data_IF_538158943107
#
_entry.id   IF_538158943107
#
_cell.length_a   1.000
_cell.length_b   1.000
_cell.length_c   1.000
_cell.angle_alpha   90.00
_cell.angle_beta   90.00
_cell.angle_gamma   90.00
#
_symmetry.space_group_name_H-M   'P 1'
#
loop_
_entity.id
_entity.type
_entity.pdbx_description
1 polymer ?
#
# COMPACT_ATOMS: atom_id res chain seq x y z
N UNK A 1 1.22 18.36 -13.68
CA UNK A 1 2.99 18.16 -13.14
C UNK A 1 2.51 16.72 -12.68
N UNK A 2 4.24 16.16 -13.40
CA UNK A 2 3.56 14.59 -12.74
C UNK A 2 4.72 15.31 -11.50
N UNK A 3 4.13 13.80 -10.12
CA UNK A 3 4.53 14.09 -9.29
C UNK A 3 6.54 14.21 -9.55
N UNK A 4 7.21 15.07 -9.04
CA UNK A 4 8.65 14.46 -9.10
C UNK A 4 8.86 13.24 -7.87
N UNK A 5 8.96 12.43 -8.28
CA UNK A 5 9.15 11.50 -7.13
C UNK A 5 10.71 12.14 -6.61
N UNK A 6 10.72 11.87 -5.59
CA UNK A 6 12.47 12.50 -4.99
C UNK A 6 13.58 11.19 -5.28
N UNK A 7 14.15 11.62 -6.07
CA UNK A 7 15.20 10.71 -5.96
C UNK A 7 15.55 9.51 -5.37
N UNK A 8 15.96 8.40 -5.81
CA UNK A 8 15.57 6.81 -4.84
C UNK A 8 16.86 7.23 -4.29
N UNK A 9 17.10 6.71 -2.47
CA UNK A 9 18.45 6.51 -2.11
C UNK A 9 19.65 6.43 -2.72
N UNK A 10 21.16 7.27 -2.99
CA UNK A 10 21.85 6.61 -3.49
C UNK A 10 22.09 4.55 -3.22
N UNK A 11 23.10 4.32 -4.06
CA UNK A 11 23.75 2.84 -3.49
C UNK A 11 24.46 2.25 -1.99
N UNK A 12 25.07 3.96 -1.51
CA UNK A 12 25.83 3.95 -0.72
C UNK A 12 24.55 4.31 0.92
N UNK A 13 23.61 4.94 0.16
CA UNK A 13 22.60 5.20 1.41
C UNK A 13 21.62 4.10 1.75
N UNK A 14 21.58 3.41 0.49
CA UNK A 14 20.88 2.14 0.22
C UNK A 14 21.48 0.64 1.01
N UNK A 15 23.01 0.47 0.99
CA UNK A 15 23.63 -0.30 1.86
C UNK A 15 23.99 -0.32 3.38
N UNK A 16 23.23 1.18 4.19
CA UNK A 16 23.02 0.79 5.85
C UNK A 16 22.72 -0.26 6.19
N UNK A 17 23.49 -1.20 7.07
CA UNK A 17 24.38 -0.92 7.60
C UNK A 17 25.76 -0.94 6.88
N UNK A 18 25.58 -2.17 5.95
CA UNK A 18 27.31 -2.13 5.12
C UNK A 18 27.87 -1.17 4.80
N UNK A 19 29.53 -1.40 4.88
CA UNK A 19 30.44 -0.41 4.86
C UNK A 19 30.43 -0.33 3.33
N UNK A 20 30.45 -1.10 2.68
CA UNK A 20 30.09 -1.21 0.81
C UNK A 20 29.46 -2.74 0.48
N UNK A 21 29.42 -2.19 -1.02
CA UNK A 21 28.56 -3.04 -1.76
C UNK A 21 29.25 -4.82 -1.60
N UNK A 22 30.17 -4.73 -1.74
CA UNK A 22 31.33 -6.06 -1.47
C UNK A 22 30.62 -6.88 -0.67
N UNK A 23 30.60 -6.08 0.78
CA UNK A 23 30.25 -6.36 1.84
C UNK A 23 29.04 -6.65 2.18
N UNK A 24 28.03 -5.88 1.36
CA UNK A 24 26.66 -6.76 1.42
C UNK A 24 26.59 -8.27 0.67
N UNK A 25 27.08 -7.87 -1.22
CA UNK A 25 27.01 -9.18 -1.47
C UNK A 25 27.29 -10.23 -0.87
N UNK A 26 28.74 -10.24 -0.22
CA UNK A 26 29.20 -11.58 0.49
C UNK A 26 28.24 -11.93 1.86
N UNK A 27 27.64 -10.82 2.79
CA UNK A 27 26.92 -10.87 3.84
C UNK A 27 25.55 -11.71 4.03
N UNK A 28 25.17 -10.98 1.95
CA UNK A 28 23.75 -11.92 1.97
C UNK A 28 24.18 -13.17 1.36
N UNK A 29 24.85 -13.27 1.00
CA UNK A 29 25.04 -14.60 0.56
C UNK A 29 25.31 -15.40 1.65
N UNK A 30 26.15 -15.28 3.01
CA UNK A 30 26.30 -16.37 3.79
C UNK A 30 25.57 -16.16 4.64
N UNK A 31 24.20 -15.12 5.19
CA UNK A 31 23.48 -15.40 5.58
C UNK A 31 22.12 -15.49 4.96
N UNK A 32 21.94 -15.79 4.02
CA UNK A 32 20.97 -16.29 2.96
C UNK A 32 21.00 -18.09 2.57
N UNK A 33 22.20 -18.75 3.20
CA UNK A 33 22.81 -19.85 2.90
C UNK A 33 23.08 -20.64 4.27
N UNK A 34 22.93 -20.17 5.18
CA UNK A 34 22.90 -20.66 6.57
C UNK A 34 22.48 -22.06 6.68
N UNK A 35 23.40 -22.80 6.97
CA UNK A 35 23.22 -24.63 7.58
C UNK A 35 23.27 -24.82 6.03
N UNK A 36 23.31 -24.60 4.53
CA UNK A 36 23.48 -25.25 3.43
C UNK A 36 25.11 -24.62 2.38
N UNK A 37 25.75 -23.86 3.72
CA UNK A 37 26.82 -23.19 2.26
C UNK A 37 28.28 -24.32 2.20
N UNK A 38 28.14 -25.34 2.63
CA UNK A 38 28.64 -26.66 2.15
C UNK A 38 28.31 -26.88 0.88
N UNK A 39 27.09 -27.24 0.01
CA UNK A 39 26.44 -27.47 -0.84
C UNK A 39 26.97 -26.98 -2.53
N UNK A 40 26.93 -27.96 -3.28
CA UNK A 40 27.45 -27.55 -4.31
C UNK A 40 26.59 -26.36 -4.83
N UNK A 41 25.71 -26.13 -4.66
CA UNK A 41 24.83 -25.29 -5.27
C UNK A 41 25.18 -23.61 -4.13
N UNK A 42 25.46 -24.20 -3.35
CA UNK A 42 26.15 -22.39 -2.31
C UNK A 42 27.11 -22.19 -2.87
N UNK A 43 28.26 -23.15 -2.82
CA UNK A 43 29.24 -22.46 -3.54
C UNK A 43 29.38 -21.98 -4.91
N UNK A 44 28.59 -22.80 -6.03
CA UNK A 44 28.00 -21.87 -7.23
C UNK A 44 27.03 -20.89 -7.27
N UNK A 45 26.85 -20.46 -6.42
CA UNK A 45 25.83 -19.26 -5.89
C UNK A 45 26.56 -18.30 -5.66
N UNK A 46 27.64 -18.63 -4.60
CA UNK A 46 29.00 -17.72 -4.09
C UNK A 46 29.70 -17.19 -5.75
N UNK A 47 30.21 -18.37 -6.21
CA UNK A 47 30.97 -17.73 -8.02
C UNK A 47 30.02 -16.77 -8.60
N UNK A 48 28.86 -17.24 -8.70
CA UNK A 48 27.63 -16.37 -9.29
C UNK A 48 27.18 -15.09 -9.11
N UNK A 49 26.48 -14.93 -7.74
CA UNK A 49 26.49 -13.97 -7.28
C UNK A 49 26.93 -13.04 -6.81
N UNK A 50 28.19 -13.76 -6.13
CA UNK A 50 29.11 -12.34 -5.48
C UNK A 50 30.39 -12.09 -6.39
N UNK A 51 31.08 -13.35 -7.17
CA UNK A 51 32.47 -13.11 -7.08
C UNK A 51 31.99 -12.74 -8.75
N UNK A 52 31.66 -12.72 -9.96
CA UNK A 52 31.53 -12.28 -10.76
C UNK A 52 30.72 -10.89 -11.02
N UNK A 53 30.10 -10.51 -10.07
CA UNK A 53 29.73 -9.13 -10.01
C UNK A 53 30.62 -8.40 -10.11
N UNK A 54 30.47 -7.26 -11.35
CA UNK A 54 31.67 -6.38 -11.84
C UNK A 54 31.90 -4.95 -10.71
N UNK A 55 30.68 -5.43 -9.98
CA UNK A 55 31.49 -4.08 -8.62
C UNK A 55 32.01 -4.39 -7.45
N UNK A 56 32.37 -5.89 -7.36
CA UNK A 56 32.78 -6.64 -6.47
C UNK A 56 34.48 -6.58 -5.97
N UNK A 57 34.38 -5.98 -5.14
CA UNK A 57 35.83 -6.02 -5.00
C UNK A 57 36.79 -6.96 -3.86
N UNK A 58 37.20 -7.81 -3.86
CA UNK A 58 37.48 -8.97 -2.89
C UNK A 58 38.00 -8.35 -1.58
N UNK A 59 39.24 -7.12 -1.81
CA UNK A 59 39.58 -6.39 -0.55
C UNK A 59 38.64 -5.63 0.55
N UNK A 60 37.43 -5.62 0.18
CA UNK A 60 36.38 -4.79 1.06
C UNK A 60 36.05 -5.59 1.98
N UNK A 61 36.22 -7.12 2.10
CA UNK A 61 35.41 -7.93 2.97
C UNK A 61 36.53 -8.40 4.01
N UNK A 62 36.62 -7.97 4.96
CA UNK A 62 36.93 -8.42 5.90
C UNK A 62 36.17 -9.69 6.44
N UNK A 63 37.04 -10.83 7.06
CA UNK A 63 36.58 -11.71 7.77
C UNK A 63 36.45 -11.53 9.09
N UNK A 64 37.00 -10.46 9.71
CA UNK A 64 36.80 -10.38 11.43
C UNK A 64 35.89 -9.32 11.60
N UNK A 65 34.81 -8.46 10.52
CA UNK A 65 34.27 -7.51 10.59
C UNK A 65 32.97 -8.63 10.76
N UNK A 66 32.42 -9.20 10.38
CA UNK A 66 31.05 -10.32 9.96
C UNK A 66 30.31 -10.32 11.56
N UNK A 67 31.04 -10.62 12.48
CA UNK A 67 30.12 -10.35 13.80
C UNK A 67 29.68 -9.24 14.15
N UNK A 68 30.67 -7.86 14.33
CA UNK A 68 29.94 -6.12 14.38
C UNK A 68 29.18 -6.13 13.42
N UNK A 69 29.25 -7.04 12.17
CA UNK A 69 28.09 -6.48 10.71
C UNK A 69 26.80 -7.08 11.90
N UNK A 70 27.05 -8.30 11.79
CA UNK A 70 25.55 -9.21 12.11
C UNK A 70 25.17 -8.39 13.12
N UNK A 71 25.69 -7.75 14.67
CA UNK A 71 25.22 -6.98 15.54
C UNK A 71 24.70 -5.56 15.28
N UNK A 72 25.53 -4.80 13.70
CA UNK A 72 24.76 -3.45 13.34
C UNK A 72 23.71 -3.59 12.45
N UNK A 73 23.67 -4.84 11.68
CA UNK A 73 22.19 -5.39 11.13
C UNK A 73 21.38 -5.67 12.24
N UNK A 74 21.31 -6.66 13.15
CA UNK A 74 20.36 -6.39 13.83
C UNK A 74 19.79 -5.09 15.09
N UNK A 75 20.85 -4.02 14.97
CA UNK A 75 20.62 -2.62 15.30
C UNK A 75 20.06 -1.62 14.48
N UNK A 76 19.93 -2.23 13.74
CA UNK A 76 19.46 -1.13 11.90
C UNK A 76 17.89 -1.07 11.77
N UNK A 77 17.91 0.12 11.98
CA UNK A 77 16.21 0.35 11.83
C UNK A 77 16.05 1.12 10.80
N UNK A 78 16.32 1.32 9.58
CA UNK A 78 15.77 1.94 8.70
C UNK A 78 14.30 2.76 8.40
N UNK A 79 13.81 3.66 8.42
CA UNK A 79 12.41 4.08 7.98
C UNK A 79 12.13 3.28 6.60
N UNK A 80 11.46 2.23 6.70
CA UNK A 80 10.46 1.81 5.67
C UNK A 80 9.97 2.53 4.39
N UNK A 81 9.39 3.68 5.12
CA UNK A 81 8.71 4.77 4.80
C UNK A 81 9.04 5.89 4.15
N UNK A 82 9.91 5.64 3.01
CA UNK A 82 10.80 6.45 2.26
C UNK A 82 9.97 7.46 1.41
N UNK A 83 10.21 8.95 1.61
CA UNK A 83 9.67 9.70 0.56
C UNK A 83 9.97 9.63 -0.85
N UNK A 84 10.34 9.28 -1.12
CA UNK A 84 11.02 8.96 -2.84
C UNK A 84 9.94 7.39 -3.50
N UNK A 85 9.86 6.90 -2.33
CA UNK A 85 8.41 6.04 -2.10
C UNK A 85 7.04 6.82 -2.47
N UNK A 86 6.87 7.63 -2.27
CA UNK A 86 5.84 8.07 -2.30
C UNK A 86 4.77 8.34 -0.59
N UNK A 87 5.78 8.09 0.54
CA UNK A 87 4.94 7.81 1.68
C UNK A 87 5.25 9.20 2.41
N UNK A 88 4.09 9.41 2.75
CA UNK A 88 4.11 11.15 3.31
C UNK A 88 3.43 10.23 4.97
N UNK A 89 3.50 11.40 5.82
CA UNK A 89 2.90 11.38 7.41
C UNK A 89 2.68 12.31 7.61
N UNK A 90 1.29 12.18 8.37
CA UNK A 90 0.36 13.78 8.73
C UNK A 90 -0.53 12.66 10.18
N UNK A 91 -1.17 13.57 10.53
CA UNK A 91 -2.25 13.46 11.93
C UNK A 91 -3.53 13.43 11.77
N UNK A 92 -4.07 12.24 11.65
CA UNK A 92 -5.73 12.13 11.62
C UNK A 92 -6.23 13.31 12.64
N UNK A 93 -7.32 14.21 12.49
CA UNK A 93 -8.14 15.18 13.15
C UNK A 93 -9.29 14.49 13.15
N UNK A 94 -9.42 14.06 14.29
CA UNK A 94 -11.12 12.79 14.69
C UNK A 94 -12.20 13.89 15.72
N UNK A 95 -13.15 13.66 15.52
CA UNK A 95 -14.51 14.81 16.60
C UNK A 95 -14.73 13.59 17.59
N UNK A 96 -14.08 13.85 18.85
CA UNK A 96 -14.56 13.03 19.75
C UNK A 96 -15.68 14.03 20.57
N UNK A 97 -17.15 13.10 20.57
CA UNK A 97 -18.01 13.67 21.32
C UNK A 97 -18.39 13.53 23.02
N UNK A 98 -18.27 14.74 23.69
CA UNK A 98 -18.25 14.58 24.78
C UNK A 98 -19.38 14.14 26.25
N UNK A 99 -20.22 14.53 24.76
CA UNK A 99 -21.28 14.32 25.43
C UNK A 99 -22.25 15.74 26.28
N UNK A 100 -23.36 15.73 27.21
CA UNK A 100 -24.35 16.88 27.51
C UNK A 100 -23.53 17.34 28.74
N UNK A 101 -23.03 18.41 28.82
CA UNK A 101 -22.79 18.89 30.47
C UNK A 101 -23.87 18.24 31.44
N UNK A 102 -23.15 18.23 32.80
CA UNK A 102 -24.05 17.63 33.25
C UNK A 102 -24.88 18.86 34.24
N UNK A 103 -26.12 18.44 34.43
CA UNK A 103 -27.02 19.72 35.31
C UNK A 103 -26.14 19.42 36.76
N UNK A 104 -26.42 21.02 36.75
CA UNK A 104 -25.68 21.40 38.18
C UNK A 104 -24.07 21.00 38.87
N UNK A 105 -23.16 22.01 38.88
CA UNK A 105 -21.92 22.07 40.12
C UNK A 105 -20.64 21.28 39.44
N UNK A 106 -20.43 21.06 38.49
CA UNK A 106 -19.70 20.78 36.99
C UNK A 106 -18.97 21.35 36.02
N UNK A 107 -17.99 22.24 35.46
CA UNK A 107 -17.28 23.00 34.92
C UNK A 107 -18.54 22.35 32.93
N UNK A 108 -18.74 23.71 32.61
CA UNK A 108 -19.33 23.66 31.19
C UNK A 108 -18.01 23.12 30.36
N UNK A 109 -18.54 22.23 29.22
CA UNK A 109 -17.64 21.71 28.28
C UNK A 109 -18.45 21.36 27.05
N UNK A 110 -17.59 21.96 25.96
CA UNK A 110 -18.50 21.32 24.05
C UNK A 110 -19.14 20.02 24.31
N UNK A 111 -19.88 19.97 23.33
CA UNK A 111 -20.00 18.66 23.03
C UNK A 111 -19.37 17.45 22.04
N UNK A 112 -18.72 18.66 21.79
CA UNK A 112 -17.67 17.30 21.30
C UNK A 112 -16.28 18.67 20.88
N UNK A 113 -15.25 17.61 20.91
CA UNK A 113 -13.80 18.35 21.11
C UNK A 113 -12.91 17.42 19.44
N UNK A 114 -12.07 18.57 19.29
CA UNK A 114 -11.19 17.69 18.29
C UNK A 114 -9.92 17.42 18.66
N UNK A 115 -9.37 16.31 18.15
CA UNK A 115 -8.65 15.31 18.13
C UNK A 115 -7.61 14.89 17.44
N UNK A 116 -6.22 15.39 17.68
CA UNK A 116 -5.36 14.80 16.43
C UNK A 116 -4.45 13.58 16.84
N UNK A 117 -4.48 12.42 16.04
CA UNK A 117 -4.07 11.51 16.23
C UNK A 117 -2.71 11.34 15.14
N UNK A 118 -1.37 11.36 15.92
CA UNK A 118 -0.42 11.46 15.28
C UNK A 118 -0.11 9.90 14.61
N UNK A 119 1.01 9.99 13.31
CA UNK A 119 1.54 8.89 13.49
C UNK A 119 1.47 8.24 11.66
N UNK A 120 0.09 8.63 11.19
CA UNK A 120 -0.82 8.10 10.16
C UNK A 120 0.58 8.38 8.50
N UNK A 121 1.34 6.95 8.40
CA UNK A 121 1.87 7.00 6.93
C UNK A 121 0.85 6.77 6.01
N UNK A 122 1.19 7.54 4.75
CA UNK A 122 0.38 7.04 3.40
C UNK A 122 0.97 7.20 2.50
N UNK A 123 0.24 6.84 1.32
CA UNK A 123 0.69 7.23 -0.17
C UNK A 123 -0.73 7.60 -0.90
N UNK A 124 -0.31 8.78 -2.12
CA UNK A 124 -1.65 9.21 -2.74
C UNK A 124 -1.99 7.79 -4.12
N UNK A 125 -3.34 7.26 -3.45
CA UNK A 125 -3.45 6.52 -4.52
C UNK A 125 -3.13 6.47 -6.18
N UNK A 126 -3.40 8.10 -6.67
CA UNK A 126 -3.37 8.48 -7.93
C UNK A 126 -1.62 8.86 -8.10
N UNK A 127 -1.10 8.88 -7.30
CA UNK A 127 0.49 8.33 -7.51
C UNK A 127 0.77 7.18 -7.53
N UNK A 128 0.55 5.58 -6.77
CA UNK A 128 0.47 4.28 -7.13
C UNK A 128 0.01 4.16 -8.30
N UNK A 129 -1.12 4.84 -8.81
CA UNK A 129 -1.00 4.13 -10.12
C UNK A 129 -0.47 4.82 -11.06
N UNK A 130 0.00 5.97 -11.05
CA UNK A 130 0.84 6.55 -12.41
C UNK A 130 1.94 5.97 -12.13
N UNK A 131 2.86 5.51 -10.82
CA UNK A 131 3.75 4.73 -10.91
C UNK A 131 3.38 3.20 -11.92
N UNK A 132 2.87 2.78 -11.38
CA UNK A 132 2.65 1.29 -11.59
C UNK A 132 2.38 1.26 -13.77
N UNK A 133 1.54 1.61 -13.41
CA UNK A 133 1.62 2.22 -15.26
C UNK A 133 2.79 1.88 -15.69
N UNK A 134 3.47 2.99 -15.49
CA UNK A 134 5.05 3.60 -16.12
C UNK A 134 5.93 2.68 -15.71
N UNK A 135 5.83 1.76 -14.57
CA UNK A 135 7.64 1.61 -14.04
C UNK A 135 7.18 0.17 -13.86
N UNK A 136 5.78 -0.81 -14.06
CA UNK A 136 5.60 -1.72 -13.54
C UNK A 136 6.13 -2.63 -15.20
N UNK A 137 6.42 -3.71 -14.91
CA UNK A 137 6.86 -4.48 -16.24
C UNK A 137 5.62 -5.14 -16.47
N UNK A 138 4.69 -5.61 -15.49
CA UNK A 138 3.93 -6.60 -15.54
C UNK A 138 2.65 -5.74 -15.91
N UNK A 139 2.16 -4.55 -16.34
CA UNK A 139 1.41 -3.85 -16.92
C UNK A 139 0.98 -4.40 -18.27
N UNK A 140 1.55 -4.62 -19.06
CA UNK A 140 1.62 -5.32 -20.48
C UNK A 140 0.69 -6.43 -20.26
N UNK A 141 0.50 -7.58 -18.93
CA UNK A 141 -0.66 -8.48 -19.29
C UNK A 141 -1.81 -7.31 -18.20
N UNK A 142 -2.08 -6.58 -18.02
CA UNK A 142 -3.53 -5.40 -17.94
C UNK A 142 -3.88 -5.98 -18.80
N UNK A 143 -5.77 -6.18 -18.29
CA UNK A 143 -6.82 -6.55 -19.27
C UNK A 143 -7.23 -5.04 -18.83
N UNK A 144 -7.20 -4.31 -20.21
CA UNK A 144 -7.69 -2.49 -20.06
C UNK A 144 -9.15 -2.42 -20.74
N UNK A 145 -9.84 -3.47 -20.92
CA UNK A 145 -11.46 -4.02 -21.75
C UNK A 145 -11.64 -5.04 -20.84
N UNK A 146 -12.57 -5.24 -20.66
CA UNK A 146 -13.36 -6.00 -20.05
C UNK A 146 -14.07 -7.14 -21.41
N UNK A 147 -14.14 -8.17 -21.10
CA UNK A 147 -14.76 -9.12 -22.04
C UNK A 147 -15.85 -10.04 -21.46
N UNK A 148 -16.12 -10.94 -21.84
CA UNK A 148 -17.34 -11.93 -21.68
C UNK A 148 -16.42 -13.40 -22.00
N UNK A 149 -16.49 -14.59 -21.43
CA UNK A 149 -15.53 -15.56 -21.62
C UNK A 149 -16.58 -16.94 -21.23
N UNK A 150 -16.88 -18.02 -22.65
CA UNK A 150 -17.40 -18.92 -22.17
C UNK A 150 -16.64 -20.44 -22.93
N UNK A 151 -17.25 -20.75 -22.07
CA UNK A 151 -16.43 -22.60 -21.94
C UNK A 151 -17.57 -23.23 -23.11
N UNK A 152 -17.05 -23.49 -24.30
CA UNK A 152 -17.88 -24.28 -25.04
C UNK A 152 -18.30 -25.74 -24.84
N UNK A 153 -19.26 -25.61 -24.49
CA UNK A 153 -20.32 -26.97 -24.45
C UNK A 153 -19.84 -27.71 -25.09
N UNK A 154 -19.96 -29.37 -24.14
CA UNK A 154 -19.71 -30.70 -24.95
C UNK A 154 -21.04 -31.18 -25.19
N UNK A 155 -21.31 -32.24 -26.33
CA UNK A 155 -22.40 -33.25 -26.28
C UNK A 155 -23.38 -32.34 -26.77
N UNK A 156 -23.63 -31.44 -27.15
CA UNK A 156 -24.99 -30.68 -27.94
C UNK A 156 -25.18 -29.39 -26.52
N UNK A 157 -24.20 -29.69 -25.44
CA UNK A 157 -24.81 -28.57 -23.84
C UNK A 157 -24.53 -27.15 -24.83
N UNK A 158 -25.12 -25.94 -24.66
CA UNK A 158 -24.94 -25.03 -24.81
C UNK A 158 -23.60 -24.29 -24.21
N UNK A 159 -23.02 -23.40 -24.84
CA UNK A 159 -21.41 -22.71 -24.18
C UNK A 159 -21.91 -21.79 -22.69
N UNK A 160 -21.61 -22.19 -21.51
CA UNK A 160 -21.52 -21.72 -20.28
C UNK A 160 -20.86 -20.43 -19.72
N UNK A 161 -21.42 -19.53 -19.43
CA UNK A 161 -20.60 -17.75 -18.90
C UNK A 161 -19.51 -18.44 -17.73
N UNK A 162 -18.49 -17.63 -18.12
CA UNK A 162 -17.41 -18.04 -17.18
C UNK A 162 -16.78 -16.69 -16.86
N UNK A 163 -17.03 -16.34 -15.16
CA UNK A 163 -16.13 -15.21 -14.48
C UNK A 163 -14.92 -15.90 -13.70
N UNK A 164 -13.85 -15.42 -13.72
CA UNK A 164 -12.61 -15.82 -13.10
C UNK A 164 -11.82 -14.91 -12.32
N UNK A 165 -12.13 -13.46 -12.99
CA UNK A 165 -11.50 -12.26 -13.01
C UNK A 165 -12.47 -10.99 -12.86
N UNK A 166 -12.00 -9.69 -12.68
CA UNK A 166 -12.69 -8.66 -12.24
C UNK A 166 -13.09 -8.22 -13.72
N UNK A 167 -12.40 -8.00 -14.42
CA UNK A 167 -12.29 -7.76 -16.12
C UNK A 167 -13.67 -8.33 -16.96
N UNK A 168 -13.69 -9.35 -16.30
CA UNK A 168 -14.71 -10.84 -16.92
C UNK A 168 -15.87 -10.65 -16.21
N UNK A 169 -16.35 -9.97 -15.25
CA UNK A 169 -17.33 -9.59 -14.10
C UNK A 169 -18.27 -8.69 -14.93
N UNK A 170 -19.74 -9.25 -14.62
CA UNK A 170 -20.57 -7.94 -15.42
C UNK A 170 -20.48 -6.62 -14.44
N UNK A 171 -20.24 -7.18 -13.17
CA UNK A 171 -20.32 -5.41 -12.75
C UNK A 171 -19.20 -3.95 -13.75
N UNK A 172 -18.04 -5.18 -13.63
CA UNK A 172 -16.84 -4.42 -14.46
C UNK A 172 -17.54 -3.70 -16.21
N UNK A 173 -18.30 -4.60 -16.55
CA UNK A 173 -18.28 -4.40 -17.88
C UNK A 173 -19.76 -3.20 -18.18
N UNK A 174 -20.46 -3.46 -16.88
CA UNK A 174 -22.06 -2.70 -16.47
C UNK A 174 -21.11 -1.15 -16.33
N UNK A 175 -20.03 -1.06 -15.51
CA UNK A 175 -19.23 0.45 -14.84
C UNK A 175 -18.41 0.95 -16.56
N UNK A 176 -17.85 0.06 -17.61
CA UNK A 176 -17.04 0.29 -18.44
C UNK A 176 -18.44 1.02 -19.54
N UNK A 177 -19.21 -0.01 -19.64
CA UNK A 177 -20.31 0.75 -20.48
C UNK A 177 -20.77 1.95 -20.17
N UNK A 178 -21.25 1.84 -18.77
CA UNK A 178 -21.50 3.05 -18.20
C UNK A 178 -20.74 4.63 -18.78
N UNK A 179 -19.05 4.03 -18.26
CA UNK A 179 -18.00 5.19 -18.53
C UNK A 179 -18.79 5.52 -20.60
N UNK A 180 -18.37 4.45 -21.17
CA UNK A 180 -18.35 4.72 -22.46
C UNK A 180 -19.75 5.74 -23.22
N UNK A 181 -20.63 5.07 -22.41
CA UNK A 181 -22.15 6.03 -22.57
C UNK A 181 -22.28 7.59 -22.17
N UNK A 182 -21.31 8.04 -21.11
CA UNK A 182 -21.25 8.89 -20.51
C UNK A 182 -20.71 10.30 -21.01
N UNK A 183 -20.78 11.31 -20.95
CA UNK A 183 -20.52 12.15 -22.11
C UNK A 183 -19.06 12.72 -20.98
N UNK A 184 -17.98 13.38 -23.05
CA UNK A 184 -16.50 12.95 -22.99
C UNK A 184 -16.24 14.42 -21.91
N UNK A 185 -15.13 14.37 -21.57
CA UNK A 185 -14.38 15.51 -21.30
C UNK A 185 -14.20 16.81 -22.28
N UNK A 186 -14.41 17.51 -21.80
CA UNK A 186 -14.43 18.83 -23.33
C UNK A 186 -13.37 18.40 -23.56
N UNK A 187 -13.41 18.22 -25.26
CA UNK A 187 -12.11 18.40 -26.36
C UNK A 187 -11.01 17.00 -26.50
N UNK A 188 -11.60 16.34 -25.19
CA UNK A 188 -10.84 14.57 -24.91
C UNK A 188 -11.21 14.07 -26.22
N UNK A 189 -9.93 13.34 -26.77
CA UNK A 189 -10.25 12.65 -27.65
C UNK A 189 -9.54 11.40 -27.59
N UNK A 190 -8.96 11.43 -26.54
CA UNK A 190 -8.08 10.35 -25.68
C UNK A 190 -9.24 8.62 -25.72
N UNK A 191 -8.54 7.95 -25.60
CA UNK A 191 -9.69 6.45 -25.23
C UNK A 191 -9.88 6.65 -23.81
N UNK A 192 -10.64 5.96 -23.28
CA UNK A 192 -11.62 6.04 -21.77
C UNK A 192 -11.43 4.17 -21.66
N UNK A 193 -10.72 4.48 -20.76
CA UNK A 193 -10.63 2.89 -19.92
C UNK A 193 -11.14 3.09 -18.10
N UNK A 194 -11.27 1.85 -17.68
CA UNK A 194 -11.05 1.63 -16.70
C UNK A 194 -9.76 1.60 -15.56
N UNK A 195 -9.42 1.67 -15.00
CA UNK A 195 -8.95 1.09 -13.49
C UNK A 195 -9.53 0.58 -12.47
N UNK A 196 -9.30 -0.69 -12.03
CA UNK A 196 -10.35 -1.20 -11.25
C UNK A 196 -9.35 -1.26 -9.82
N UNK A 197 -9.29 -0.84 -8.90
CA UNK A 197 -9.18 -0.68 -7.44
C UNK A 197 -9.94 -1.42 -6.76
N UNK A 198 -9.11 -2.20 -5.83
CA UNK A 198 -9.92 -3.29 -4.95
C UNK A 198 -8.62 -2.89 -3.47
N UNK A 199 -9.34 -1.99 -2.33
CA UNK A 199 -9.13 -2.24 -1.28
C UNK A 199 -9.56 -3.26 -0.37
N UNK A 200 -8.29 -3.52 0.43
CA UNK A 200 -8.65 -4.32 1.84
C UNK A 200 -7.63 -3.88 3.07
N UNK A 201 -8.08 -3.84 3.96
CA UNK A 201 -7.31 -3.37 5.52
C UNK A 201 -7.93 -5.09 6.57
N UNK A 202 -7.31 -5.41 7.44
CA UNK A 202 -7.06 -6.59 8.32
C UNK A 202 -5.86 -5.60 9.28
N UNK A 203 -6.11 -6.52 10.61
CA UNK A 203 -5.26 -6.48 11.59
C UNK A 203 -4.26 -7.37 11.71
N UNK A 204 -3.20 -6.75 11.51
CA UNK A 204 -1.90 -7.54 11.26
C UNK A 204 -0.83 -7.67 12.71
N UNK A 205 -0.89 -8.69 13.12
CA UNK A 205 -0.19 -9.36 14.24
C UNK A 205 1.58 -9.00 13.82
N UNK A 206 2.56 -8.13 14.32
CA UNK A 206 4.25 -7.86 13.76
C UNK A 206 4.59 -8.60 14.14
N UNK A 207 4.80 -9.56 15.54
CA UNK A 207 5.43 -10.37 16.10
C UNK A 207 4.46 -11.37 16.24
N UNK A 208 5.75 -12.67 16.79
CA UNK A 208 4.94 -13.83 17.70
C UNK A 208 4.84 -13.45 19.18
N UNK A 209 5.76 -12.94 19.09
CA UNK A 209 6.06 -12.27 20.82
C UNK A 209 5.99 -10.73 20.89
N UNK A 210 4.89 -9.87 21.50
CA UNK A 210 5.06 -8.07 21.56
C UNK A 210 3.28 -8.58 21.92
N UNK A 211 2.93 -6.98 21.77
CA UNK A 211 1.76 -6.38 21.35
C UNK A 211 1.59 -5.74 20.43
N UNK A 212 2.20 -5.70 19.42
CA UNK A 212 2.62 -3.97 18.18
C UNK A 212 1.69 -4.94 17.32
N UNK A 213 0.43 -3.90 17.32
CA UNK A 213 -0.44 -4.25 15.94
C UNK A 213 -0.15 -3.04 14.70
N UNK A 214 -0.11 -3.49 13.66
CA UNK A 214 -0.56 -2.60 12.81
C UNK A 214 -1.50 -3.11 11.38
N UNK A 215 -2.06 -2.07 11.49
CA UNK A 215 -3.73 -1.95 10.56
C UNK A 215 -3.15 -1.30 9.40
N UNK A 216 -3.01 -2.17 8.08
CA UNK A 216 -2.67 -1.66 6.94
C UNK A 216 -3.86 -1.30 6.29
N UNK A 217 -3.30 -0.79 5.25
CA UNK A 217 -4.80 -0.28 3.88
C UNK A 217 -3.56 -0.69 2.77
N UNK A 218 -4.19 -2.03 2.18
CA UNK A 218 -3.80 -2.38 0.79
C UNK A 218 -4.21 -2.37 -0.51
N UNK A 219 -3.81 -2.04 -1.91
CA UNK A 219 -4.52 -2.24 -2.87
C UNK A 219 -4.29 -2.90 -3.75
N UNK A 220 -4.93 -3.23 -4.57
CA UNK A 220 -4.59 -4.71 -5.78
C UNK A 220 -5.46 -3.72 -7.02
N UNK A 221 -4.87 -3.77 -8.21
CA UNK A 221 -5.53 -3.76 -9.40
C UNK A 221 -6.27 -4.94 -10.36
N UNK A 222 -7.50 -4.23 -10.31
CA UNK A 222 -8.51 -5.69 -10.82
C UNK A 222 -8.22 -5.41 -12.35
N UNK A 223 -7.61 -4.95 -13.27
CA UNK A 223 -7.15 -5.35 -14.47
C UNK A 223 -5.74 -6.34 -14.47
N UNK A 224 -5.26 -6.25 -13.38
CA UNK A 224 -4.36 -7.32 -13.43
C UNK A 224 -4.69 -9.03 -13.13
N UNK A 225 -4.33 -9.90 -14.51
CA UNK A 225 -4.53 -10.91 -14.04
C UNK A 225 -4.83 -12.01 -12.68
N UNK A 226 -5.57 -12.15 -11.83
CA UNK A 226 -5.83 -13.16 -10.90
C UNK A 226 -4.35 -13.77 -10.52
N UNK A 227 -3.53 -14.48 -11.55
CA UNK A 227 -2.38 -15.45 -10.99
C UNK A 227 -1.63 -14.90 -11.38
N UNK A 228 -1.44 -13.24 -11.75
CA UNK A 228 -0.11 -12.49 -10.96
C UNK A 228 -0.94 -12.04 -9.62
N UNK A 229 -1.85 -11.39 -9.45
CA UNK A 229 -1.94 -10.71 -8.15
C UNK A 229 -1.76 -12.11 -7.01
N UNK A 230 -1.89 -13.46 -7.28
CA UNK A 230 -1.54 -15.03 -6.08
C UNK A 230 -0.36 -14.57 -6.03
N UNK A 231 0.60 -14.16 -6.94
CA UNK A 231 1.99 -14.40 -6.68
C UNK A 231 3.26 -13.58 -6.19
N UNK A 232 3.53 -14.18 -5.18
CA UNK A 232 4.07 -12.90 -4.29
C UNK A 232 5.43 -12.27 -5.14
N UNK A 233 6.10 -12.82 -6.13
CA UNK A 233 7.40 -12.22 -6.61
C UNK A 233 6.73 -11.12 -7.41
N UNK A 234 4.89 -10.85 -8.17
CA UNK A 234 4.81 -9.70 -9.27
C UNK A 234 4.76 -9.16 -8.50
N UNK A 235 4.70 -8.34 -7.11
CA UNK A 235 4.41 -7.80 -6.13
C UNK A 235 3.27 -6.64 -6.28
N UNK A 236 2.10 -7.56 -7.07
CA UNK A 236 0.62 -6.79 -7.76
C UNK A 236 0.27 -6.16 -5.95
N UNK A 237 0.71 -6.46 -4.72
CA UNK A 237 -0.39 -5.69 -3.29
C UNK A 237 0.69 -4.22 -3.36
N UNK A 238 -0.41 -3.49 -2.82
CA UNK A 238 0.70 -1.88 -2.70
C UNK A 238 -0.16 -1.39 -1.25
N UNK A 239 0.82 -1.39 -0.37
CA UNK A 239 0.62 -0.90 0.73
C UNK A 239 0.46 0.81 0.44
N UNK A 240 -0.99 1.14 1.00
CA UNK A 240 -1.06 2.38 1.12
C UNK A 240 -1.80 3.45 1.94
N UNK A 241 -1.71 2.71 3.25
CA UNK A 241 -1.48 3.27 4.33
C UNK A 241 -1.49 2.18 5.75
N UNK A 242 -0.81 3.02 6.99
CA UNK A 242 -0.85 1.97 8.20
C UNK A 242 -1.97 2.87 9.20
N UNK A 243 -3.23 2.20 9.63
CA UNK A 243 -3.77 3.71 10.41
C UNK A 243 -3.00 3.48 12.07
N UNK A 244 -2.74 4.06 12.46
CA UNK A 244 -2.25 4.37 13.86
C UNK A 244 -3.20 4.12 14.50
N UNK A 245 -3.31 4.18 15.96
CA UNK A 245 -3.65 3.69 16.57
C UNK A 245 -4.27 5.17 18.03
N UNK A 246 -5.00 5.17 18.77
CA UNK A 246 -5.50 5.78 19.52
C UNK A 246 -4.34 6.24 20.42
N UNK A 247 -3.38 7.08 20.47
CA UNK A 247 -2.49 7.23 21.60
C UNK A 247 -2.85 7.18 22.86
N UNK A 248 -1.61 6.96 23.56
CA UNK A 248 -1.68 6.89 25.29
C UNK A 248 -2.73 7.81 25.62
N UNK A 249 -1.95 9.44 25.29
CA UNK A 249 -2.42 10.63 25.42
C UNK A 249 -3.88 10.94 25.13
N UNK A 250 -4.77 10.09 24.35
CA UNK A 250 -6.03 10.31 24.19
C UNK A 250 -6.99 10.57 25.54
N UNK A 251 -6.98 9.39 26.71
CA UNK A 251 -7.12 9.58 27.67
C UNK A 251 -7.04 10.71 28.57
N UNK A 252 -6.25 11.23 28.29
CA UNK A 252 -5.74 12.66 29.55
C UNK A 252 -6.70 13.90 28.63
N UNK A 253 -6.58 13.51 27.78
CA UNK A 253 -6.90 14.43 26.54
C UNK A 253 -8.70 14.91 26.84
N UNK A 254 -9.67 13.55 27.06
CA UNK A 254 -10.45 13.10 27.02
C UNK A 254 -10.55 14.07 28.96
N UNK A 255 -10.34 13.67 29.62
CA UNK A 255 -10.28 13.64 31.28
C UNK A 255 -9.81 15.76 31.38
N UNK A 256 -8.85 15.95 30.28
CA UNK A 256 -9.21 17.16 30.61
C UNK A 256 -9.87 18.49 30.18
N UNK A 257 -10.43 17.88 28.66
CA UNK A 257 -12.05 18.42 28.50
C UNK A 257 -13.11 17.96 29.08
N UNK A 258 -13.69 16.93 29.39
CA UNK A 258 -14.59 16.54 30.65
C UNK A 258 -14.65 16.55 32.08
N UNK A 259 -13.61 15.91 32.30
CA UNK A 259 -13.18 16.34 33.83
C UNK A 259 -13.26 14.35 34.40
N UNK A 260 -13.67 13.49 33.34
CA UNK A 260 -13.56 11.60 33.46
C UNK A 260 -13.44 11.25 32.19
N UNK A 261 -12.84 10.39 32.30
CA UNK A 261 -11.67 9.41 31.31
C UNK A 261 -13.03 9.04 30.08
N UNK A 262 -12.52 8.64 28.60
CA UNK A 262 -13.82 7.73 28.17
C UNK A 262 -13.90 6.02 28.15
N UNK A 263 -15.49 6.15 28.06
CA UNK A 263 -15.50 4.50 28.66
C UNK A 263 -15.11 3.84 27.09
N UNK A 264 -15.80 3.05 26.81
CA UNK A 264 -14.96 1.72 25.84
C UNK A 264 -15.97 1.84 24.44
N UNK A 265 -17.24 2.80 24.86
CA UNK A 265 -18.25 3.13 24.14
C UNK A 265 -17.78 3.47 23.55
N UNK A 266 -16.91 5.30 24.05
CA UNK A 266 -16.51 6.49 23.53
C UNK A 266 -15.25 6.12 22.90
N UNK A 267 -14.15 4.82 23.07
CA UNK A 267 -13.06 4.86 22.33
C UNK A 267 -13.60 4.18 21.29
N UNK A 268 -14.18 3.15 21.11
CA UNK A 268 -14.39 2.32 19.86
C UNK A 268 -15.44 3.71 18.61
N UNK A 269 -16.11 4.10 19.06
CA UNK A 269 -16.44 5.38 18.46
C UNK A 269 -15.64 6.02 18.21
N UNK A 270 -14.10 6.83 18.57
CA UNK A 270 -13.28 7.31 18.02
C UNK A 270 -12.19 6.79 17.45
N UNK A 271 -11.72 5.17 17.53
CA UNK A 271 -11.12 4.46 16.71
C UNK A 271 -11.87 4.14 15.28
N UNK A 272 -13.44 4.20 15.57
CA UNK A 272 -14.49 4.42 14.10
C UNK A 272 -14.13 5.82 13.50
N UNK A 273 -13.94 6.85 14.23
CA UNK A 273 -13.86 8.14 13.22
C UNK A 273 -12.24 8.24 13.16
N UNK A 274 -11.57 7.56 13.71
CA UNK A 274 -9.98 7.60 12.86
C UNK A 274 -9.70 6.99 11.75
N UNK A 275 -10.88 5.55 11.60
CA UNK A 275 -10.46 4.52 10.44
C UNK A 275 -11.23 5.53 9.58
N UNK A 276 -12.57 6.05 9.66
CA UNK A 276 -12.93 7.07 8.88
C UNK A 276 -12.09 8.41 8.27
N UNK A 277 -11.62 8.64 9.31
CA UNK A 277 -10.71 10.15 9.03
C UNK A 277 -9.78 9.80 8.13
N UNK A 278 -8.93 8.29 7.96
CA UNK A 278 -7.83 7.62 6.76
C UNK A 278 -8.26 7.84 5.69
N UNK A 279 -9.38 7.27 5.87
CA UNK A 279 -10.22 6.92 4.44
C UNK A 279 -10.56 8.56 3.83
N UNK A 280 -11.03 9.83 4.48
CA UNK A 280 -10.79 10.98 4.11
C UNK A 280 -9.78 11.63 3.09
N UNK A 281 -8.70 10.99 4.39
CA UNK A 281 -7.17 11.38 3.61
C UNK A 281 -6.40 10.80 2.44
N UNK A 282 -6.87 9.69 2.22
CA UNK A 282 -7.15 8.82 1.40
C UNK A 282 -7.70 9.00 -0.36
N UNK A 283 -8.67 9.38 -0.01
CA UNK A 283 -9.88 9.54 -1.04
C UNK A 283 -9.38 11.43 -1.03
N UNK A 284 -8.78 11.24 -1.43
CA UNK A 284 -8.19 13.17 -1.64
C UNK A 284 -8.70 14.27 -2.61
N UNK A 285 -8.91 15.11 -2.77
CA UNK A 285 -9.41 16.10 -3.79
C UNK A 285 -8.54 15.48 -5.23
N UNK A 286 -7.52 15.05 -5.36
CA UNK A 286 -6.69 14.64 -6.23
C UNK A 286 -7.46 13.15 -6.86
N UNK A 287 -7.50 12.17 -6.07
CA UNK A 287 -8.27 10.50 -6.16
C UNK A 287 -9.77 11.07 -6.60
N UNK A 288 -10.78 12.35 -5.97
CA UNK A 288 -11.52 12.74 -6.73
C UNK A 288 -11.95 12.95 -8.03
N UNK A 289 -11.34 13.97 -8.33
CA UNK A 289 -10.71 14.13 -9.62
C UNK A 289 -10.62 13.40 -10.77
N UNK A 290 -9.73 12.34 -10.12
CA UNK A 290 -9.48 11.23 -11.14
C UNK A 290 -10.38 10.05 -11.18
N UNK A 291 -11.03 9.46 -10.28
CA UNK A 291 -12.69 9.17 -10.46
C UNK A 291 -13.63 9.60 -11.08
N UNK A 292 -13.87 11.19 -11.27
CA UNK A 292 -14.87 11.92 -11.92
C UNK A 292 -14.44 12.37 -13.26
N UNK A 293 -13.29 12.31 -13.76
CA UNK A 293 -13.08 13.23 -14.47
C UNK A 293 -11.86 12.07 -15.50
N UNK A 294 -11.10 11.35 -14.79
CA UNK A 294 -10.28 10.23 -15.28
C UNK A 294 -8.56 11.46 -15.31
N UNK A 295 -7.71 10.52 -15.84
CA UNK A 295 -6.47 10.98 -15.73
C UNK A 295 -5.88 10.74 -16.80
N UNK A 296 -4.95 11.66 -17.42
CA UNK A 296 -3.99 11.47 -18.72
C UNK A 296 -3.02 10.60 -18.37
N UNK A 297 -2.94 9.49 -18.66
CA UNK A 297 -1.63 8.65 -18.56
C UNK A 297 -1.32 7.99 -20.18
N UNK A 298 0.06 7.87 -20.08
CA UNK A 298 0.85 7.78 -21.40
C UNK A 298 1.43 6.10 -20.77
N UNK A 299 0.96 4.80 -21.63
CA UNK A 299 1.24 3.56 -21.04
C UNK A 299 2.54 3.13 -21.98
N UNK A 300 3.49 1.96 -21.40
CA UNK A 300 4.36 1.60 -21.89
C UNK A 300 4.32 1.50 -23.62
N UNK A 301 2.92 0.99 -24.24
CA UNK A 301 2.77 0.99 -25.32
C UNK A 301 2.88 2.15 -26.56
N UNK A 302 3.08 3.39 -25.59
CA UNK A 302 3.15 5.07 -26.03
C UNK A 302 1.73 5.59 -25.95
N UNK A 303 0.97 4.90 -25.83
CA UNK A 303 -0.68 5.69 -26.41
C UNK A 303 -0.92 6.23 -25.12
N UNK A 304 -1.51 7.26 -24.77
CA UNK A 304 -2.32 8.16 -23.96
C UNK A 304 -3.53 7.85 -23.82
N UNK A 305 -3.77 7.52 -22.72
CA UNK A 305 -5.77 7.16 -21.87
C UNK A 305 -5.61 8.08 -21.04
N UNK A 306 -6.90 8.01 -21.32
CA UNK A 306 -7.76 8.61 -20.23
C UNK A 306 -8.38 7.74 -19.09
N UNK A 307 -7.51 7.25 -18.24
CA UNK A 307 -7.88 6.49 -17.18
C UNK A 307 -8.92 6.74 -15.77
N UNK A 308 -10.08 6.01 -15.57
CA UNK A 308 -10.93 6.53 -14.96
C UNK A 308 -10.73 5.71 -13.78
N UNK A 309 -10.62 5.75 -12.28
CA UNK A 309 -10.24 5.25 -11.13
C UNK A 309 -11.42 4.59 -10.55
N UNK A 310 -12.11 3.29 -10.61
CA UNK A 310 -13.11 2.86 -10.01
C UNK A 310 -12.65 1.95 -8.95
N UNK A 311 -13.39 1.78 -8.04
CA UNK A 311 -13.45 1.20 -6.70
C UNK A 311 -14.33 0.32 -6.53
N UNK A 312 -13.55 -1.19 -7.33
CA UNK A 312 -14.63 -2.08 -7.26
C UNK A 312 -14.91 -2.97 -6.27
N UNK A 313 -14.04 -3.37 -5.37
CA UNK A 313 -13.81 -4.16 -4.01
C UNK A 313 -13.27 -3.54 -3.02
N UNK A 314 -13.82 -3.50 -1.98
CA UNK A 314 -13.77 -2.92 -0.47
C UNK A 314 -13.87 -3.78 0.76
N UNK A 315 -13.19 -4.46 0.92
CA UNK A 315 -12.89 -4.90 2.57
C UNK A 315 -12.21 -5.08 3.54
N UNK A 316 -12.88 -4.49 4.37
CA UNK A 316 -12.17 -4.52 5.88
C UNK A 316 -12.31 -5.03 6.99
N UNK A 317 -11.75 -5.44 7.42
CA UNK A 317 -11.60 -5.73 9.23
C UNK A 317 -12.08 -4.46 9.40
N UNK A 318 -12.94 -4.34 10.68
CA UNK A 318 -13.35 -3.00 11.83
C UNK A 318 -12.51 -3.44 12.76
N UNK A 319 -11.79 -2.08 13.18
CA UNK A 319 -11.27 -1.96 14.38
C UNK A 319 -11.51 -1.72 15.69
N UNK A 320 -13.54 -2.36 15.82
CA UNK A 320 -14.15 -1.94 16.46
C UNK A 320 -14.07 -3.19 17.81
N UNK A 321 -13.67 -4.04 17.25
CA UNK A 321 -12.76 -5.09 18.62
C UNK A 321 -12.18 -4.83 19.69
#
# INVERSE_FOLDING_TARGET
MAPRLLPRPSLEESLGPFPNYSTFLHARWLWTTEGTGNSDAANQSLLEDVYADDEFVSQDVKAQGFKRLKEAVEKYQPDPFYASDGWAESAVTISVPLGKPRPSGQQDFPPAAKFAVPGLRYRSIVDIVQRVIRTDPNVHDFHLHPFRQYVKGQGGRPPSRVVDDIYSSDAMMEEYEALQRSPREPGCKFERIIFALQFWSDATQLANFGSAKLWPIYMYFGNQPKWARSRSDMHACHDIAYIPSLPSTFQDFVVDQRGFPADPKLETHCRRELFHGVWKLLLDKKFIRAYKHGILIEFPDRIIRRVYLRIITYSADYPEK
#
